data_IF_096767320856
#
_entry.id   IF_096767320856
#
_cell.length_a   1.000
_cell.length_b   1.000
_cell.length_c   1.000
_cell.angle_alpha   90.00
_cell.angle_beta   90.00
_cell.angle_gamma   90.00
#
_symmetry.space_group_name_H-M   'P 1'
#
loop_
_entity.id
_entity.type
_entity.pdbx_description
1 polymer ?
#
# COMPACT_ATOMS: atom_id res chain seq x y z
N UNK A 1 -6.45 -13.69 -16.17
CA UNK A 1 -6.52 -13.61 -14.99
C UNK A 1 -5.23 -12.92 -14.03
N UNK A 2 -5.54 -12.61 -12.65
CA UNK A 2 -5.23 -11.84 -11.72
C UNK A 2 -3.94 -13.22 -11.07
N UNK A 3 -3.12 -12.32 -10.62
CA UNK A 3 -1.73 -13.55 -10.18
C UNK A 3 -0.89 -12.34 -9.08
N UNK A 4 -0.34 -13.13 -7.81
CA UNK A 4 0.19 -12.32 -6.61
C UNK A 4 1.97 -12.74 -7.12
N UNK A 5 2.64 -11.84 -7.00
CA UNK A 5 3.90 -11.78 -7.29
C UNK A 5 4.42 -12.72 -6.00
N UNK A 6 5.07 -14.01 -5.86
CA UNK A 6 5.11 -14.54 -5.12
C UNK A 6 7.07 -14.74 -4.35
N UNK A 7 7.64 -14.42 -5.08
CA UNK A 7 9.17 -13.84 -5.06
C UNK A 7 9.65 -12.85 -4.22
N UNK A 8 10.17 -13.33 -3.09
CA UNK A 8 10.03 -12.21 -2.12
C UNK A 8 11.26 -11.00 -2.53
N UNK A 9 11.83 -11.55 -3.53
CA UNK A 9 12.88 -10.55 -4.42
C UNK A 9 12.81 -9.81 -4.94
N UNK A 10 11.06 -10.05 -5.40
CA UNK A 10 10.47 -9.19 -6.80
C UNK A 10 10.39 -9.87 -7.87
N UNK A 11 9.83 -9.68 -8.69
CA UNK A 11 9.61 -10.68 -10.10
C UNK A 11 10.16 -9.63 -11.51
N UNK A 12 11.08 -9.79 -12.14
CA UNK A 12 11.57 -9.10 -13.03
C UNK A 12 10.59 -9.42 -14.20
N UNK A 13 10.24 -7.90 -14.90
CA UNK A 13 9.49 -7.59 -16.16
C UNK A 13 11.02 -7.72 -17.55
N UNK A 14 10.37 -8.34 -18.77
CA UNK A 14 11.41 -8.84 -19.82
C UNK A 14 10.86 -8.27 -21.06
N UNK A 15 11.28 -8.28 -21.75
CA UNK A 15 10.79 -7.84 -23.12
C UNK A 15 10.33 -8.71 -23.97
N UNK A 16 10.15 -9.82 -23.54
CA UNK A 16 9.97 -11.40 -24.43
C UNK A 16 9.90 -12.48 -23.34
N UNK A 17 9.66 -13.56 -24.02
CA UNK A 17 8.84 -14.57 -22.83
C UNK A 17 10.02 -15.70 -22.77
N UNK A 18 11.15 -15.32 -21.92
CA UNK A 18 12.51 -16.16 -21.55
C UNK A 18 13.31 -15.14 -20.41
N UNK A 19 14.47 -15.87 -20.14
CA UNK A 19 15.21 -15.32 -19.45
C UNK A 19 16.56 -14.70 -20.45
N UNK A 20 16.70 -15.09 -22.12
CA UNK A 20 17.31 -14.13 -23.07
C UNK A 20 17.09 -13.11 -23.61
N UNK A 21 15.69 -12.50 -23.09
CA UNK A 21 15.04 -11.43 -23.13
C UNK A 21 15.65 -10.51 -22.46
N UNK A 22 15.89 -9.30 -22.75
CA UNK A 22 15.95 -7.94 -21.65
C UNK A 22 15.41 -7.73 -20.59
N UNK A 23 16.00 -7.24 -19.58
CA UNK A 23 15.09 -6.72 -18.15
C UNK A 23 14.67 -5.25 -18.27
N UNK A 24 13.60 -4.98 -17.96
CA UNK A 24 13.04 -3.41 -18.41
C UNK A 24 12.57 -2.85 -17.37
N UNK A 25 12.10 -3.75 -15.98
CA UNK A 25 11.88 -3.17 -14.99
C UNK A 25 11.28 -4.69 -14.05
N UNK A 26 10.48 -4.47 -12.68
CA UNK A 26 10.32 -5.21 -11.59
C UNK A 26 9.13 -4.93 -11.13
N UNK A 27 8.09 -6.21 -10.85
CA UNK A 27 7.16 -5.87 -9.77
C UNK A 27 7.85 -6.72 -8.19
N UNK A 28 7.41 -6.01 -7.25
CA UNK A 28 7.53 -6.08 -5.98
C UNK A 28 7.06 -7.22 -5.58
N UNK A 29 7.32 -8.19 -4.38
CA UNK A 29 6.58 -9.29 -3.70
C UNK A 29 5.28 -8.88 -3.21
N UNK A 30 4.67 -9.76 -3.68
CA UNK A 30 2.47 -9.35 -3.27
C UNK A 30 1.96 -8.43 -4.18
N UNK A 31 2.84 -7.95 -5.49
CA UNK A 31 2.15 -7.26 -6.26
C UNK A 31 1.16 -8.24 -6.92
N UNK A 32 -0.19 -7.62 -7.77
CA UNK A 32 -0.76 -8.01 -7.97
C UNK A 32 -0.95 -7.65 -9.79
N UNK A 33 -0.81 -8.51 -10.50
CA UNK A 33 -0.39 -8.65 -11.98
C UNK A 33 -1.60 -9.52 -12.53
N UNK A 34 -2.09 -8.89 -13.85
CA UNK A 34 -2.75 -8.85 -14.97
C UNK A 34 -2.11 -10.15 -15.53
N UNK A 35 -2.46 -11.24 -16.31
CA UNK A 35 -1.93 -11.95 -16.84
C UNK A 35 -2.79 -12.49 -18.14
N UNK A 36 -2.30 -11.56 -19.18
CA UNK A 36 -3.13 -11.85 -20.32
C UNK A 36 -2.89 -13.66 -21.21
N UNK A 37 -2.02 -13.74 -22.04
CA UNK A 37 -1.31 -14.49 -22.73
C UNK A 37 -0.49 -15.50 -21.60
N UNK A 38 -0.56 -16.77 -21.82
CA UNK A 38 0.98 -17.13 -21.57
C UNK A 38 1.55 -18.18 -22.45
N UNK A 39 2.97 -18.29 -22.71
CA UNK A 39 3.59 -18.76 -23.55
C UNK A 39 4.84 -19.73 -22.76
N UNK A 40 5.28 -20.82 -22.41
CA UNK A 40 6.73 -21.13 -22.36
C UNK A 40 6.64 -21.16 -21.02
N UNK A 41 5.67 -20.89 -19.83
CA UNK A 41 6.06 -20.82 -18.49
C UNK A 41 6.03 -19.26 -18.73
N UNK A 42 6.20 -18.16 -19.08
CA UNK A 42 5.64 -16.81 -19.21
C UNK A 42 4.33 -16.50 -19.53
N UNK A 43 4.56 -15.52 -18.56
CA UNK A 43 3.08 -14.19 -18.50
C UNK A 43 3.19 -12.94 -19.13
N UNK A 44 2.28 -12.61 -20.37
CA UNK A 44 2.13 -11.43 -20.37
C UNK A 44 1.13 -10.49 -20.04
N UNK A 45 2.10 -9.40 -19.57
CA UNK A 45 1.61 -8.08 -18.34
C UNK A 45 1.15 -6.88 -19.15
N UNK A 46 0.90 -5.87 -18.69
CA UNK A 46 0.48 -4.40 -19.26
C UNK A 46 1.82 -4.23 -19.55
N UNK A 47 2.95 -4.50 -18.50
CA UNK A 47 4.62 -3.96 -18.76
C UNK A 47 5.77 -4.77 -19.21
N UNK A 48 5.19 -5.96 -19.63
CA UNK A 48 5.72 -6.66 -20.31
C UNK A 48 5.76 -7.95 -19.94
N UNK A 49 6.74 -9.39 -19.87
CA UNK A 49 6.30 -10.66 -19.64
C UNK A 49 7.26 -10.88 -18.06
N UNK A 50 7.11 -11.90 -17.55
CA UNK A 50 7.22 -12.15 -16.49
C UNK A 50 7.04 -13.40 -16.16
N UNK A 51 8.23 -14.53 -15.63
CA UNK A 51 7.66 -16.09 -15.56
C UNK A 51 6.67 -16.49 -14.34
N UNK A 52 5.84 -17.41 -14.85
CA UNK A 52 4.87 -18.09 -14.29
C UNK A 52 5.37 -18.39 -12.47
N UNK A 53 6.64 -18.68 -12.37
CA UNK A 53 6.99 -20.06 -11.60
C UNK A 53 7.21 -18.82 -9.87
N UNK A 54 6.81 -17.44 -10.29
CA UNK A 54 6.95 -16.84 -9.30
C UNK A 54 5.85 -16.25 -9.18
N UNK A 55 4.57 -16.48 -9.83
CA UNK A 55 3.06 -16.19 -9.20
C UNK A 55 2.55 -17.19 -9.01
N UNK A 56 1.62 -16.76 -7.87
CA UNK A 56 0.39 -17.39 -7.47
C UNK A 56 -0.56 -16.88 -8.08
N UNK A 57 -2.23 -17.64 -8.45
CA UNK A 57 -3.27 -16.83 -8.27
C UNK A 57 -3.87 -16.43 -7.11
N UNK A 58 -4.55 -15.46 -7.69
CA UNK A 58 -5.68 -14.53 -6.61
C UNK A 58 -6.54 -15.40 -6.13
N UNK A 59 -6.45 -15.61 -4.83
CA UNK A 59 -7.27 -16.35 -4.07
C UNK A 59 -8.21 -15.63 -3.24
N UNK A 60 -9.81 -15.75 -2.99
CA UNK A 60 -11.18 -15.13 -2.13
C UNK A 60 -10.54 -14.32 -1.05
N UNK A 61 -9.31 -15.18 -0.32
CA UNK A 61 -8.86 -14.51 1.13
C UNK A 61 -8.01 -13.54 0.60
N UNK A 62 -7.44 -13.24 -0.25
CA UNK A 62 -6.48 -12.16 -0.58
C UNK A 62 -7.31 -10.79 -1.61
N UNK A 63 -8.64 -11.00 -1.36
CA UNK A 63 -9.62 -10.13 -1.67
C UNK A 63 -10.14 -8.89 -0.99
N UNK A 64 -9.48 -9.73 0.65
CA UNK A 64 -10.28 -9.14 1.73
C UNK A 64 -9.41 -7.32 2.05
N UNK A 65 -8.45 -7.29 1.84
CA UNK A 65 -7.45 -6.61 2.53
C UNK A 65 -7.19 -5.24 1.27
N UNK A 66 -8.40 -4.23 0.72
CA UNK A 66 -8.18 -2.98 0.31
C UNK A 66 -8.53 -1.97 0.50
N UNK A 67 -7.78 -1.20 0.71
CA UNK A 67 -8.27 0.30 1.01
C UNK A 67 -9.04 1.41 0.82
N UNK A 68 -9.74 1.79 1.13
CA UNK A 68 -11.05 3.14 0.20
C UNK A 68 -10.65 3.46 -1.18
N UNK A 69 -8.88 3.70 -1.13
CA UNK A 69 -8.62 4.02 -2.56
C UNK A 69 -7.86 3.16 -3.35
N UNK A 70 -7.82 1.92 -3.27
CA UNK A 70 -8.37 0.84 -3.94
C UNK A 70 -6.69 -0.17 -4.15
N UNK A 71 -5.61 0.74 -3.00
CA UNK A 71 -4.53 0.38 -2.46
C UNK A 71 -4.34 -0.95 -1.74
N UNK A 72 -4.16 -2.13 -2.02
CA UNK A 72 -4.69 -3.24 -1.75
C UNK A 72 -3.00 -3.40 -0.45
N UNK A 73 -3.55 -4.62 0.82
CA UNK A 73 -2.65 -4.56 1.86
C UNK A 73 -1.42 -5.61 1.02
N UNK A 74 -0.05 -6.00 1.14
CA UNK A 74 0.98 -7.08 0.81
C UNK A 74 0.61 -7.33 2.30
N UNK A 75 0.19 -9.06 2.53
CA UNK A 75 0.57 -9.52 3.92
C UNK A 75 2.34 -10.51 3.02
N UNK A 76 2.87 -9.73 4.64
CA UNK A 76 4.27 -9.87 4.64
C UNK A 76 4.44 -10.27 6.13
N UNK A 77 3.88 -11.29 6.55
CA UNK A 77 3.74 -11.50 7.76
C UNK A 77 4.87 -12.14 8.72
N UNK A 78 5.73 -11.90 9.49
CA UNK A 78 6.75 -12.34 10.12
C UNK A 78 6.51 -13.87 10.47
N UNK A 79 7.74 -14.57 10.38
CA UNK A 79 7.50 -16.27 10.54
C UNK A 79 6.68 -16.37 12.36
N UNK A 80 6.01 -17.12 12.32
CA UNK A 80 5.76 -17.52 14.24
C UNK A 80 7.26 -18.12 14.41
N UNK A 81 7.54 -17.31 15.83
CA UNK A 81 9.02 -17.68 16.79
C UNK A 81 10.16 -16.54 16.36
N UNK A 82 10.03 -15.72 15.29
CA UNK A 82 11.00 -14.89 14.92
C UNK A 82 10.97 -13.82 16.44
N UNK A 83 12.21 -13.12 16.84
CA UNK A 83 12.41 -12.84 18.26
C UNK A 83 11.97 -11.73 18.10
N UNK A 84 11.46 -10.66 17.16
CA UNK A 84 10.87 -9.46 16.60
C UNK A 84 9.48 -10.05 16.66
N UNK A 85 9.27 -11.32 16.88
CA UNK A 85 6.97 -11.22 16.90
C UNK A 85 6.95 -11.91 18.00
N UNK A 86 6.97 -10.64 18.75
CA UNK A 86 6.41 -10.98 20.55
C UNK A 86 5.42 -12.15 20.62
N UNK A 87 4.82 -12.40 19.99
CA UNK A 87 3.16 -12.92 20.30
C UNK A 87 2.33 -11.92 21.40
N UNK A 88 1.15 -12.60 21.91
CA UNK A 88 0.46 -11.82 22.88
C UNK A 88 -0.48 -11.40 22.27
N UNK A 89 -2.02 -11.11 22.99
CA UNK A 89 -2.67 -10.57 22.36
C UNK A 89 -2.67 -9.48 22.52
N UNK A 90 -3.22 -8.28 21.48
CA UNK A 90 -3.35 -7.26 21.38
C UNK A 90 -4.75 -6.77 21.04
N UNK A 91 -5.27 -6.01 22.03
CA UNK A 91 -7.07 -6.11 21.80
C UNK A 91 -7.31 -4.18 21.03
N UNK A 92 -6.74 -4.63 19.81
CA UNK A 92 -6.67 -2.86 18.89
C UNK A 92 -7.73 -2.08 19.54
N UNK A 93 -7.33 -1.54 20.23
CA UNK A 93 -8.03 -0.40 21.21
C UNK A 93 -7.03 1.25 20.39
N UNK A 94 -6.10 1.09 19.68
CA UNK A 94 -5.41 2.58 19.63
C UNK A 94 -4.64 1.91 18.51
N UNK A 95 -4.75 3.38 17.30
CA UNK A 95 -3.75 3.56 16.32
C UNK A 95 -2.27 4.34 16.29
N UNK A 96 -1.37 3.51 16.45
CA UNK A 96 -0.01 4.26 16.74
C UNK A 96 0.52 4.34 15.07
N UNK A 97 0.69 6.11 14.72
CA UNK A 97 1.57 6.53 13.77
C UNK A 97 2.82 6.75 14.21
N UNK A 98 3.97 6.46 12.99
CA UNK A 98 5.27 6.31 13.09
C UNK A 98 5.83 7.41 12.02
N UNK A 99 6.41 7.22 11.44
CA UNK A 99 7.43 7.87 10.33
C UNK A 99 8.72 6.80 10.52
N UNK A 100 9.23 5.81 9.63
CA UNK A 100 10.24 5.12 9.55
C UNK A 100 11.52 5.78 10.13
N UNK A 101 12.39 7.38 9.93
CA UNK A 101 13.04 7.93 9.77
C UNK A 101 13.96 7.95 9.12
N UNK A 102 14.14 7.18 8.38
CA UNK A 102 15.29 6.47 7.10
C UNK A 102 14.77 7.42 5.86
N UNK A 103 15.79 8.62 5.68
CA UNK A 103 15.53 9.34 4.56
C UNK A 103 16.24 8.98 3.50
N UNK A 104 17.32 7.47 3.62
CA UNK A 104 17.54 6.96 2.45
C UNK A 104 17.08 6.72 1.55
N UNK A 105 17.30 6.93 0.04
CA UNK A 105 16.99 6.68 -0.93
C UNK A 105 16.49 5.36 -1.17
N UNK A 106 15.03 4.93 -1.78
CA UNK A 106 14.88 3.41 -1.67
C UNK A 106 14.44 3.21 -0.33
N UNK A 107 14.18 3.62 0.43
CA UNK A 107 14.05 2.96 2.25
C UNK A 107 12.16 3.51 2.03
N UNK A 108 12.17 2.48 0.95
CA UNK A 108 10.31 2.22 0.89
C UNK A 108 9.82 1.39 1.74
N UNK A 109 8.38 0.87 1.41
CA UNK A 109 7.83 -0.35 3.05
C UNK A 109 8.31 -1.78 2.04
N UNK A 110 9.15 -1.88 1.15
CA UNK A 110 9.18 -3.37 0.38
C UNK A 110 10.37 -2.92 1.51
N UNK A 111 11.56 -2.61 1.38
CA UNK A 111 12.58 -2.17 2.46
C UNK A 111 12.44 -2.54 3.25
N UNK A 112 11.39 -1.57 4.27
CA UNK A 112 11.32 -2.43 5.65
C UNK A 112 10.68 -2.81 6.04
N UNK A 113 9.95 -3.85 4.76
CA UNK A 113 9.38 -5.24 5.42
C UNK A 113 10.95 -6.42 5.31
N UNK A 114 11.86 -6.18 3.97
CA UNK A 114 13.03 -7.13 4.21
C UNK A 114 13.66 -6.33 5.54
N UNK A 115 14.14 -5.61 5.81
CA UNK A 115 14.81 -5.42 6.95
C UNK A 115 14.04 -5.70 8.34
N UNK A 116 12.78 -6.42 8.56
CA UNK A 116 11.75 -6.51 9.41
C UNK A 116 12.21 -8.04 9.68
N UNK A 117 12.63 -8.76 8.42
CA UNK A 117 12.89 -10.26 8.64
C UNK A 117 14.39 -10.47 8.55
N UNK A 118 15.60 -9.44 8.94
CA UNK A 118 16.71 -9.40 8.68
C UNK A 118 16.67 -9.36 9.78
N UNK A 119 18.26 -10.19 10.28
CA UNK A 119 19.42 -10.30 11.40
C UNK A 119 18.99 -9.07 12.31
N UNK A 120 19.43 -7.70 11.85
CA UNK A 120 19.53 -6.26 12.57
C UNK A 120 18.17 -6.59 13.36
N UNK A 121 16.80 -6.79 12.80
CA UNK A 121 15.62 -6.37 13.58
C UNK A 121 15.41 -7.29 14.61
N UNK A 122 15.89 -8.81 14.28
CA UNK A 122 15.80 -9.63 15.19
C UNK A 122 16.37 -9.74 16.26
N UNK A 123 17.65 -8.92 16.04
CA UNK A 123 18.78 -9.21 17.31
C UNK A 123 18.60 -8.02 18.34
N UNK A 124 17.35 -7.01 17.62
CA UNK A 124 17.14 -6.16 18.88
C UNK A 124 15.96 -5.89 18.60
N UNK A 125 14.94 -6.67 19.63
CA UNK A 125 14.25 -6.92 18.97
C UNK A 125 12.97 -5.45 18.72
N UNK A 126 12.50 -4.97 17.23
CA UNK A 126 12.11 -4.00 17.11
C UNK A 126 10.50 -4.51 15.70
N UNK A 127 9.32 -3.91 15.83
CA UNK A 127 8.60 -4.79 14.98
C UNK A 127 7.00 -3.77 15.28
N UNK A 128 6.42 -3.34 14.10
CA UNK A 128 5.25 -2.55 13.90
C UNK A 128 4.15 -3.83 12.86
N UNK A 129 3.25 -3.05 12.94
CA UNK A 129 2.17 -3.82 11.94
C UNK A 129 1.74 -3.76 10.58
N UNK A 130 2.10 -2.65 10.31
CA UNK A 130 2.52 -2.27 8.89
C UNK A 130 3.09 -0.95 8.53
N UNK A 131 3.80 -1.29 7.61
CA UNK A 131 4.41 0.42 6.59
C UNK A 131 3.67 0.55 5.24
N UNK A 132 3.76 1.79 5.18
CA UNK A 132 3.00 2.58 4.10
C UNK A 132 3.78 3.35 3.20
N UNK A 133 4.17 3.57 1.87
CA UNK A 133 4.56 4.25 0.93
C UNK A 133 3.89 5.53 0.05
N UNK A 134 4.22 6.00 -0.47
CA UNK A 134 3.04 6.61 -1.89
C UNK A 134 2.68 5.54 -2.91
N UNK A 135 3.08 3.91 -2.94
CA UNK A 135 2.47 3.09 -3.57
C UNK A 135 2.27 1.74 -3.73
N UNK A 136 2.45 1.24 -1.78
CA UNK A 136 2.05 0.31 -1.32
C UNK A 136 2.04 0.08 0.29
N UNK A 137 1.57 -0.67 0.66
CA UNK A 137 0.90 -1.36 1.98
C UNK A 137 1.50 -2.04 2.71
N UNK A 138 2.48 -3.05 3.45
CA UNK A 138 2.61 -3.88 3.89
C UNK A 138 2.62 -4.39 5.22
N UNK A 139 1.90 -5.39 5.57
CA UNK A 139 1.27 -5.81 6.66
C UNK A 139 2.17 -6.96 7.20
N UNK A 140 3.00 -6.59 8.36
CA UNK A 140 4.35 -7.48 9.03
C UNK A 140 4.07 -8.41 10.10
N UNK A 141 2.48 -8.01 11.07
CA UNK A 141 2.06 -8.62 11.85
C UNK A 141 0.77 -8.57 11.92
N UNK A 142 -0.40 -9.66 12.64
CA UNK A 142 -1.30 -9.91 12.74
C UNK A 142 -2.21 -8.77 13.43
N UNK A 143 -3.18 -7.81 13.24
CA UNK A 143 -3.82 -6.65 14.28
C UNK A 143 -3.61 -7.48 14.93
N UNK A 144 -4.27 -8.48 15.69
CA UNK A 144 -4.24 -8.82 17.03
C UNK A 144 -3.35 -9.44 17.61
N UNK A 145 -2.28 -9.11 17.06
CA UNK A 145 -0.78 -9.36 18.12
C UNK A 145 -0.02 -8.34 18.28
N UNK A 146 0.72 -8.60 19.73
CA UNK A 146 1.37 -7.21 20.15
C UNK A 146 2.67 -7.14 19.22
N UNK A 147 3.21 -5.58 19.22
CA UNK A 147 4.15 -5.59 18.64
C UNK A 147 5.37 -4.70 19.30
N UNK A 148 6.16 -4.28 19.31
CA UNK A 148 7.95 -3.45 19.94
C UNK A 148 7.81 -2.26 19.12
N UNK A 149 7.19 -1.30 18.84
CA UNK A 149 7.08 -0.18 18.58
C UNK A 149 7.01 1.02 19.08
N UNK A 150 6.09 1.24 20.41
CA UNK A 150 5.86 1.96 20.75
C UNK A 150 7.20 2.58 22.16
N UNK A 151 7.93 1.82 22.32
CA UNK A 151 9.49 2.05 23.45
C UNK A 151 8.65 1.95 24.75
N UNK A 152 7.86 2.31 24.83
CA UNK A 152 7.59 1.43 26.39
C UNK A 152 7.36 0.34 27.08
N UNK A 153 8.01 -0.22 26.70
CA UNK A 153 8.02 -1.88 27.08
C UNK A 153 7.40 -2.77 27.01
N UNK A 154 7.63 -4.19 26.55
CA UNK A 154 6.75 -5.34 26.63
C UNK A 154 5.74 -5.50 26.44
N UNK A 155 4.84 -4.53 27.83
CA UNK A 155 3.46 -5.23 28.43
C UNK A 155 3.37 -3.36 28.39
N UNK A 156 4.22 -2.36 28.17
CA UNK A 156 3.66 -1.05 27.94
C UNK A 156 1.99 -0.76 26.88
N UNK A 157 1.45 0.17 27.37
CA UNK A 157 0.18 -0.05 26.67
C UNK A 157 0.05 0.60 25.19
N UNK A 158 1.32 1.23 24.67
CA UNK A 158 1.33 1.28 23.18
C UNK A 158 1.42 0.22 22.73
N UNK A 159 2.76 -0.55 22.76
CA UNK A 159 3.08 -2.17 22.71
C UNK A 159 1.86 -2.99 22.55
N UNK A 160 1.09 -2.84 23.68
CA UNK A 160 0.54 -4.25 24.26
C UNK A 160 -1.20 -4.08 23.57
N UNK A 161 -1.53 -2.82 23.09
CA UNK A 161 -3.06 -2.31 23.17
C UNK A 161 -3.23 -1.34 21.37
N UNK A 162 -1.95 -1.23 21.08
CA UNK A 162 -2.42 -0.25 19.56
C UNK A 162 -1.53 -1.29 18.47
N UNK A 163 -2.14 -0.92 17.04
CA UNK A 163 -1.48 -1.18 15.91
C UNK A 163 -0.62 -0.41 15.61
N UNK A 164 0.38 -0.40 15.22
CA UNK A 164 1.67 0.41 14.79
C UNK A 164 1.70 0.29 13.25
N UNK A 165 1.60 1.63 12.53
CA UNK A 165 1.85 2.07 11.63
C UNK A 165 2.68 2.72 11.26
N UNK A 166 4.28 2.36 10.46
CA UNK A 166 5.33 3.15 10.21
C UNK A 166 5.07 4.33 8.34
N UNK A 167 5.39 5.25 8.57
CA UNK A 167 4.97 6.33 6.98
C UNK A 167 6.31 6.34 6.65
N UNK A 168 6.57 5.90 5.49
CA UNK A 168 7.61 6.16 4.84
C UNK A 168 8.35 7.36 4.54
N UNK A 169 9.56 7.67 4.83
CA UNK A 169 9.76 9.25 4.56
C UNK A 169 11.05 9.14 3.87
N UNK A 170 11.47 8.38 2.39
CA UNK A 170 12.31 8.31 1.76
C UNK A 170 12.55 9.19 0.71
N UNK A 171 13.54 9.95 0.16
CA UNK A 171 14.01 10.80 -0.57
C UNK A 171 13.62 10.75 -1.82
N UNK A 172 13.48 9.69 -2.06
CA UNK A 172 12.35 9.18 -3.46
C UNK A 172 11.00 8.86 -3.50
N UNK A 173 10.44 8.71 -2.32
CA UNK A 173 8.70 8.59 -2.50
C UNK A 173 8.08 9.90 -2.16
N UNK A 174 6.71 10.01 -2.47
CA UNK A 174 5.90 10.61 -2.48
C UNK A 174 5.28 11.00 -0.75
N UNK A 175 5.84 11.74 0.36
CA UNK A 175 5.67 11.94 1.41
C UNK A 175 3.85 12.13 1.64
N UNK A 176 3.58 13.30 0.90
CA UNK A 176 1.91 13.44 1.26
C UNK A 176 1.36 12.36 0.31
N UNK A 177 1.56 11.65 -0.64
CA UNK A 177 0.80 10.08 -1.03
C UNK A 177 0.90 9.31 -0.03
N UNK A 178 2.24 8.88 0.46
CA UNK A 178 2.52 8.16 1.92
C UNK A 178 1.54 8.42 2.86
N UNK A 179 1.75 9.60 3.63
CA UNK A 179 0.46 10.09 4.61
C UNK A 179 -0.71 9.63 3.91
N UNK A 180 -1.50 9.59 2.43
CA UNK A 180 -2.68 9.62 2.22
C UNK A 180 -3.06 8.07 2.03
N UNK A 181 -2.63 7.19 1.48
CA UNK A 181 -2.19 5.84 1.97
C UNK A 181 -2.24 5.83 3.26
N UNK A 182 -1.69 5.92 4.14
CA UNK A 182 -1.65 5.73 5.68
C UNK A 182 -2.88 6.26 6.31
N UNK A 183 -3.37 7.25 5.81
CA UNK A 183 -4.95 7.54 6.31
C UNK A 183 -6.23 6.96 5.49
N UNK A 184 -5.93 6.06 4.25
CA UNK A 184 -6.60 5.05 4.40
C UNK A 184 -6.79 4.50 4.58
N UNK A 185 -5.59 2.98 5.27
CA UNK A 185 -5.05 2.54 6.07
C UNK A 185 -5.67 2.19 7.61
N UNK A 186 -5.57 3.60 8.06
CA UNK A 186 -6.14 3.99 9.25
C UNK A 186 -7.97 3.65 9.36
N UNK A 187 -8.60 4.56 7.94
CA UNK A 187 -10.02 4.21 8.04
C UNK A 187 -10.37 2.87 8.00
N UNK A 188 -9.88 2.16 7.32
CA UNK A 188 -9.98 0.51 7.28
C UNK A 188 -10.10 -0.13 8.47
N UNK A 189 -8.87 0.08 9.22
CA UNK A 189 -8.90 -0.29 10.23
C UNK A 189 -9.38 0.40 11.46
N UNK A 190 -10.13 1.24 11.48
CA UNK A 190 -11.04 2.28 12.48
C UNK A 190 -12.52 1.37 12.21
N UNK A 191 -12.74 1.21 10.98
CA UNK A 191 -14.03 0.31 10.92
C UNK A 191 -13.70 -0.81 11.27
N UNK A 192 -12.56 -1.69 10.56
CA UNK A 192 -12.73 -3.16 11.33
C UNK A 192 -12.45 -3.39 12.78
N UNK A 193 -11.62 -2.68 13.68
CA UNK A 193 -11.49 -2.49 15.04
C UNK A 193 -12.93 -1.84 15.90
N UNK A 194 -13.34 -0.90 15.06
CA UNK A 194 -14.04 0.07 16.10
C UNK A 194 -13.60 1.04 16.61
N UNK A 195 -12.46 1.10 16.23
CA UNK A 195 -11.69 2.18 16.72
C UNK A 195 -11.87 3.70 16.46
N UNK A 196 -12.29 4.69 17.85
CA UNK A 196 -12.53 5.93 16.95
C UNK A 196 -11.42 6.74 17.09
N UNK A 197 -11.47 7.93 15.94
CA UNK A 197 -10.39 8.56 15.45
C UNK A 197 -9.53 9.45 16.70
N UNK A 198 -10.21 9.35 17.95
CA UNK A 198 -9.49 10.33 18.91
C UNK A 198 -8.34 9.12 19.28
N UNK A 199 -8.71 7.76 19.29
CA UNK A 199 -7.29 6.99 19.43
C UNK A 199 -6.85 6.65 18.06
N UNK A 200 -6.54 7.05 17.13
CA UNK A 200 -5.44 7.73 16.52
C UNK A 200 -4.28 8.66 16.89
N UNK A 201 -3.11 8.09 17.58
CA UNK A 201 -2.09 8.83 18.36
C UNK A 201 -0.73 8.36 17.47
N UNK A 202 0.05 9.78 18.10
CA UNK A 202 1.03 9.86 17.90
C UNK A 202 2.22 8.83 18.62
N UNK A 203 3.06 8.40 17.79
CA UNK A 203 4.27 7.76 18.82
C UNK A 203 4.39 8.50 20.12
N UNK A 204 4.88 9.68 19.84
CA UNK A 204 4.85 10.80 21.06
C UNK A 204 4.12 10.39 22.18
N UNK A 205 2.92 10.27 21.97
CA UNK A 205 1.66 9.92 22.82
C UNK A 205 2.02 8.80 24.27
N UNK A 206 2.87 7.90 23.90
CA UNK A 206 3.33 6.88 24.43
C UNK A 206 4.46 7.26 25.80
N UNK A 207 5.53 7.59 25.35
CA UNK A 207 6.81 8.00 26.05
C UNK A 207 7.56 9.29 25.58
N UNK A 208 6.97 10.25 24.75
CA UNK A 208 7.18 11.40 24.61
C UNK A 208 8.46 11.90 23.49
N UNK A 209 8.75 10.58 22.67
CA UNK A 209 9.49 10.68 21.62
C UNK A 209 8.99 11.25 20.31
N UNK A 210 9.79 12.15 19.96
CA UNK A 210 9.80 12.85 18.49
C UNK A 210 9.27 11.86 17.67
N UNK A 211 8.16 11.60 17.35
CA UNK A 211 7.76 10.74 16.22
C UNK A 211 6.64 10.83 16.55
N UNK A 212 5.60 11.14 15.00
CA UNK A 212 6.14 11.03 13.74
C UNK A 212 6.81 12.98 13.57
N UNK A 213 8.07 12.66 13.03
CA UNK A 213 8.76 13.16 13.37
C UNK A 213 8.58 14.90 12.22
N UNK A 214 8.41 14.59 10.85
CA UNK A 214 8.34 15.41 9.69
C UNK A 214 7.03 15.80 9.97
N UNK A 215 5.60 15.10 10.11
CA UNK A 215 4.55 15.35 10.86
C UNK A 215 4.18 16.50 12.10
N UNK A 216 5.07 16.27 12.91
CA UNK A 216 5.18 17.28 14.49
C UNK A 216 6.24 18.44 13.46
N UNK A 217 7.27 19.01 13.11
CA UNK A 217 7.49 19.46 12.64
C UNK A 217 6.46 21.03 12.15
N UNK A 218 5.50 20.05 11.31
CA UNK A 218 5.02 21.43 10.87
C UNK A 218 3.85 21.33 11.43
N UNK A 219 2.98 23.01 11.89
CA UNK A 219 2.23 23.26 12.71
C UNK A 219 0.44 22.73 11.49
N UNK A 220 0.17 22.36 12.58
CA UNK A 220 -1.20 21.94 11.93
C UNK A 220 -1.21 20.88 10.98
N UNK A 221 -0.08 20.04 10.87
CA UNK A 221 -0.31 18.87 10.00
C UNK A 221 -0.16 17.45 10.94
N UNK A 222 -0.40 17.33 11.96
CA UNK A 222 -1.03 16.30 12.75
C UNK A 222 -2.90 16.70 12.40
N UNK A 223 -3.45 17.75 12.79
CA UNK A 223 -4.84 17.77 12.45
C UNK A 223 -5.23 17.53 11.13
N UNK A 224 -4.37 17.45 10.62
CA UNK A 224 -4.36 17.76 8.87
C UNK A 224 -4.76 16.31 8.56
N UNK A 225 -3.46 15.28 9.36
CA UNK A 225 -3.39 13.95 9.09
C UNK A 225 -4.75 13.39 9.94
N UNK A 226 -5.10 13.75 10.79
CA UNK A 226 -6.43 13.31 11.29
C UNK A 226 -7.26 13.61 10.56
N UNK A 227 -7.72 14.83 9.72
CA UNK A 227 -8.89 15.40 9.13
C UNK A 227 -8.98 14.12 7.79
N UNK A 228 -7.54 13.54 7.33
CA UNK A 228 -7.41 12.93 6.65
C UNK A 228 -8.02 11.52 7.03
N UNK A 229 -7.97 10.67 8.28
CA UNK A 229 -8.59 9.41 8.75
C UNK A 229 -10.03 9.97 8.87
N UNK A 230 -10.18 10.90 9.63
CA UNK A 230 -11.81 11.13 9.92
C UNK A 230 -12.68 11.57 8.58
N UNK A 231 -12.24 12.03 7.26
CA UNK A 231 -12.86 12.01 5.71
C UNK A 231 -13.24 10.69 5.50
N UNK A 232 -14.82 10.13 5.73
CA UNK A 232 -15.06 9.29 4.90
C UNK A 232 -14.53 9.37 3.32
N UNK A 233 -13.86 8.84 2.40
CA UNK A 233 -14.14 9.18 1.09
C UNK A 233 -15.27 8.89 0.64
N UNK A 234 -16.06 10.20 0.57
CA UNK A 234 -17.37 9.65 0.48
C UNK A 234 -17.09 8.86 -1.14
N UNK A 235 -17.65 7.89 -1.26
CA UNK A 235 -18.48 7.55 -2.65
C UNK A 235 -19.60 8.10 -3.37
N UNK A 236 -19.91 9.76 -2.99
CA UNK A 236 -20.40 10.58 -3.59
C UNK A 236 -20.09 10.51 -4.87
N UNK A 237 -20.69 9.46 -5.35
CA UNK A 237 -20.48 10.15 -6.79
C UNK A 237 -20.36 11.43 -7.50
N UNK A 238 -19.61 11.26 -7.94
CA UNK A 238 -18.65 12.94 -8.42
C UNK A 238 -19.28 13.17 -10.02
N UNK A 239 -21.19 13.76 -10.05
CA UNK A 239 -21.72 13.48 -10.92
C UNK A 239 -21.57 14.02 -12.22
N UNK A 240 -20.16 15.17 -12.22
CA UNK A 240 -19.48 15.32 -13.27
C UNK A 240 -18.39 14.00 -13.67
N UNK A 241 -17.76 13.21 -12.83
CA UNK A 241 -16.70 12.45 -13.02
C UNK A 241 -18.09 11.46 -14.10
N UNK A 242 -19.10 11.13 -13.03
CA UNK A 242 -20.12 10.01 -14.00
C UNK A 242 -20.24 10.12 -15.38
N UNK A 243 -21.01 11.75 -15.57
CA UNK A 243 -21.38 12.42 -16.76
C UNK A 243 -20.23 12.03 -17.86
N UNK A 244 -18.81 12.62 -17.68
CA UNK A 244 -17.99 12.08 -18.33
C UNK A 244 -17.49 10.95 -18.77
N UNK A 245 -17.39 10.23 -17.53
CA UNK A 245 -16.96 8.93 -17.83
C UNK A 245 -18.50 8.21 -18.93
N UNK A 246 -19.46 8.65 -18.63
CA UNK A 246 -20.58 7.99 -19.42
C UNK A 246 -20.13 8.69 -20.97
N UNK A 247 -20.15 9.45 -20.98
CA UNK A 247 -20.08 10.44 -22.40
C UNK A 247 -18.69 9.67 -23.07
N UNK A 248 -17.67 9.68 -22.68
CA UNK A 248 -16.61 8.76 -23.09
C UNK A 248 -16.72 6.92 -23.59
N UNK A 249 -17.51 6.92 -22.52
CA UNK A 249 -17.73 5.19 -23.12
C UNK A 249 -18.82 5.08 -24.01
N UNK A 250 -19.68 6.21 -24.19
CA UNK A 250 -20.57 5.96 -25.23
C UNK A 250 -19.65 6.44 -26.77
N UNK A 251 -18.61 7.21 -26.42
CA UNK A 251 -17.78 7.59 -27.31
C UNK A 251 -16.90 6.44 -27.94
N UNK A 252 -17.13 5.61 -27.17
CA UNK A 252 -16.05 3.97 -27.48
C UNK A 252 -14.75 4.46 -27.20
N UNK A 253 -14.32 6.13 -26.45
CA UNK A 253 -12.76 6.15 -26.14
C UNK A 253 -12.48 5.18 -24.92
N UNK A 254 -13.16 4.71 -23.82
CA UNK A 254 -12.98 3.82 -23.01
C UNK A 254 -13.91 2.99 -23.05
N UNK A 255 -13.41 1.52 -22.28
CA UNK A 255 -14.64 0.48 -22.36
C UNK A 255 -14.71 -0.43 -20.96
N UNK A 256 -13.88 0.43 -19.71
CA UNK A 256 -14.74 0.02 -18.74
C UNK A 256 -14.79 1.17 -17.75
N UNK A 257 -16.24 1.45 -18.08
CA UNK A 257 -16.79 2.55 -17.26
C UNK A 257 -16.96 2.21 -15.94
N UNK A 258 -17.22 1.82 -15.65
CA UNK A 258 -17.30 1.48 -13.54
C UNK A 258 -15.66 1.38 -13.02
N UNK A 259 -14.96 1.00 -13.63
CA UNK A 259 -13.15 1.22 -13.09
C UNK A 259 -12.85 2.57 -12.94
N UNK A 260 -13.79 3.54 -14.02
CA UNK A 260 -13.19 5.16 -13.71
C UNK A 260 -13.78 6.01 -13.14
N UNK A 261 -15.24 5.49 -12.80
CA UNK A 261 -16.01 5.89 -11.74
C UNK A 261 -15.67 5.51 -10.27
N UNK A 262 -15.15 4.21 -10.09
CA UNK A 262 -14.87 3.67 -9.36
C UNK A 262 -12.90 4.22 -8.89
N UNK A 263 -12.99 5.72 -9.57
CA UNK A 263 -11.45 5.97 -9.45
C UNK A 263 -10.11 4.65 -9.65
N UNK A 264 -10.56 3.26 -10.58
CA UNK A 264 -10.00 2.28 -10.20
C UNK A 264 -8.88 2.15 -11.67
N UNK A 265 -7.69 3.00 -11.87
CA UNK A 265 -6.51 3.87 -12.49
C UNK A 265 -5.08 3.69 -12.60
N UNK A 266 -4.67 3.45 -13.72
CA UNK A 266 -3.14 3.92 -13.37
C UNK A 266 -2.96 5.31 -14.22
N UNK A 267 -1.83 6.06 -13.71
CA UNK A 267 -1.02 7.02 -14.38
C UNK A 267 -0.75 6.87 -15.86
N UNK A 268 -0.56 5.65 -16.66
CA UNK A 268 -0.31 4.90 -17.74
C UNK A 268 -2.62 4.78 -18.23
N UNK A 269 -3.09 4.45 -17.36
CA UNK A 269 -3.97 4.28 -17.89
C UNK A 269 -4.78 5.51 -18.39
N UNK A 270 -4.51 6.87 -17.49
CA UNK A 270 -4.82 8.14 -17.81
C UNK A 270 -4.35 8.91 -19.66
N UNK A 271 -2.62 8.16 -19.14
CA UNK A 271 -1.75 8.45 -20.36
C UNK A 271 -2.79 8.15 -21.66
N UNK A 272 -3.26 6.83 -21.72
CA UNK A 272 -3.49 5.94 -22.65
C UNK A 272 -5.07 6.63 -22.82
N UNK A 273 -5.69 6.98 -22.24
CA UNK A 273 -6.65 7.64 -22.22
C UNK A 273 -6.87 9.23 -23.06
N UNK A 274 -5.79 10.18 -22.76
CA UNK A 274 -5.28 11.24 -23.30
C UNK A 274 -4.97 11.25 -24.58
N UNK A 275 -4.36 10.16 -24.98
CA UNK A 275 -4.06 9.69 -26.24
C UNK A 275 -5.34 9.07 -27.45
N UNK A 276 -5.71 8.72 -26.74
CA UNK A 276 -7.75 8.01 -27.58
C UNK A 276 -8.21 9.11 -27.55
N UNK A 277 -8.10 9.92 -26.53
CA UNK A 277 -8.84 11.29 -26.46
C UNK A 277 -8.42 12.59 -27.68
N UNK A 278 -7.04 12.38 -28.11
CA UNK A 278 -6.62 13.11 -29.24
C UNK A 278 -7.15 12.96 -30.55
N UNK A 279 -6.81 11.34 -30.39
CA UNK A 279 -7.52 11.08 -31.98
C UNK A 279 -8.96 10.91 -31.97
N UNK A 280 -9.37 10.88 -31.27
CA UNK A 280 -11.22 10.82 -31.21
C UNK A 280 -11.21 12.43 -31.33
N UNK A 281 -10.50 13.32 -30.52
CA UNK A 281 -10.89 14.93 -31.39
C UNK A 281 -10.09 15.22 -32.82
N UNK A 282 -9.09 14.55 -33.05
CA UNK A 282 -8.68 15.05 -34.58
C UNK A 282 -9.90 14.55 -35.60
N UNK A 283 -10.13 12.84 -35.51
CA UNK A 283 -10.93 12.54 -36.07
C UNK A 283 -12.56 13.10 -36.52
N UNK A 284 -13.08 13.50 -35.41
CA UNK A 284 -14.46 14.44 -35.20
C UNK A 284 -14.62 15.46 -35.55
N UNK A 285 -13.41 16.27 -35.70
CA UNK A 285 -13.47 17.75 -36.16
C UNK A 285 -12.92 18.06 -37.61
N UNK A 286 -13.50 17.18 -38.06
CA UNK A 286 -13.46 17.15 -40.07
C UNK A 286 -15.07 17.11 -40.19
#
# INVERSE_FOLDING_TARGET
>A
MRYIVSAQSGLNIRTGPGTNYDKTDGYSYGAVVAVGAVQDGWGQTDRGWVSMDYLRPVEAADEGLVTDTGLRIIQDILPTGAKNRPGGSNPDTYITIHETGNFAKGADAAAHAAYLRGSTAQAAPVSWHYTVDDHSIYQHLPDGERAYHAGDGGSGPGNATSIGIEICVDASGNFEQAKANAAALVRLLMAKHGIPLDRVVQHNHWNGKDCPKTIRATAGAWEAFLGLCGSQVSQDTDPELEAAVDALAVAGVINSPDRWKALDYTANTVRLLLIKMEQYLVVNRA
#
